data_IF_875814091074
#
_entry.id   IF_875814091074
#
_cell.length_a   1.000
_cell.length_b   1.000
_cell.length_c   1.000
_cell.angle_alpha   90.00
_cell.angle_beta   90.00
_cell.angle_gamma   90.00
#
_symmetry.space_group_name_H-M   'P 1'
#
loop_
_entity.id
_entity.type
_entity.pdbx_description
1 polymer ?
#
# COMPACT_ATOMS: atom_id res chain seq x y z
N UNK A 1 8.21 3.91 1.17
CA UNK A 1 8.29 5.36 1.76
C UNK A 1 6.61 5.35 0.89
N UNK A 2 5.22 5.02 1.23
CA UNK A 2 4.18 5.33 0.65
C UNK A 2 3.17 7.00 1.65
N UNK A 3 2.87 7.45 0.37
CA UNK A 3 2.53 8.67 0.50
C UNK A 3 0.58 8.08 1.26
N UNK A 4 -0.20 8.31 1.73
CA UNK A 4 -1.41 8.30 1.53
C UNK A 4 -2.45 8.94 2.26
N UNK A 5 -3.67 9.38 1.13
CA UNK A 5 -4.17 10.57 0.97
C UNK A 5 -5.57 10.14 1.65
N UNK A 6 -5.88 10.34 3.49
CA UNK A 6 -7.54 10.40 3.62
C UNK A 6 -7.88 12.00 4.02
N UNK A 7 -9.40 11.77 3.49
CA UNK A 7 -10.41 12.49 3.09
C UNK A 7 -11.84 11.72 3.65
N UNK A 8 -12.38 12.86 4.84
CA UNK A 8 -13.24 12.34 5.08
C UNK A 8 -13.46 11.50 6.39
N UNK A 9 -12.43 11.05 7.01
CA UNK A 9 -12.13 9.80 7.60
C UNK A 9 -11.51 8.59 6.67
N UNK A 10 -11.33 8.76 5.28
CA UNK A 10 -11.05 7.39 4.18
C UNK A 10 -10.24 7.64 3.36
N UNK A 11 -9.63 6.76 3.43
CA UNK A 11 -8.59 6.79 2.57
C UNK A 11 -8.87 6.96 0.87
N UNK A 12 -8.17 7.54 0.32
CA UNK A 12 -9.12 8.38 -1.13
C UNK A 12 -8.07 7.54 -2.47
N UNK A 13 -6.80 8.06 -1.49
CA UNK A 13 -5.12 7.70 -2.56
C UNK A 13 -4.32 7.18 -1.66
N UNK A 14 -3.39 6.46 -2.03
CA UNK A 14 -1.93 5.36 -1.99
C UNK A 14 -0.96 5.76 -3.02
N UNK A 15 -0.27 6.29 -2.54
CA UNK A 15 1.08 6.83 -3.63
C UNK A 15 2.28 6.13 -3.52
N UNK A 16 2.94 5.31 -3.64
CA UNK A 16 4.20 4.85 -3.46
C UNK A 16 5.59 5.31 -4.05
N UNK A 17 6.28 6.09 -3.12
CA UNK A 17 7.13 7.43 -3.49
C UNK A 17 8.39 6.53 -3.33
N UNK A 18 8.95 5.59 -2.63
CA UNK A 18 9.90 4.70 -2.82
C UNK A 18 9.82 3.20 -2.20
N UNK A 19 10.56 2.45 -3.08
CA UNK A 19 10.34 1.00 -2.77
C UNK A 19 11.75 0.25 -3.52
N UNK A 20 12.06 -0.54 -2.46
CA UNK A 20 13.31 -1.59 -2.97
C UNK A 20 12.77 -2.83 -3.36
N UNK A 21 11.83 -3.08 -3.69
CA UNK A 21 11.29 -4.32 -4.33
C UNK A 21 11.69 -4.30 -5.89
N UNK A 22 11.46 -5.65 -6.15
CA UNK A 22 11.72 -5.36 -8.17
C UNK A 22 10.63 -5.25 -8.85
N UNK A 23 11.32 -4.05 -9.20
CA UNK A 23 9.97 -3.08 -10.05
C UNK A 23 9.29 -4.33 -11.35
N UNK A 24 9.86 -4.73 -11.69
CA UNK A 24 8.61 -5.67 -12.47
C UNK A 24 7.53 -6.37 -11.93
N UNK A 25 7.85 -7.40 -10.54
CA UNK A 25 6.99 -7.34 -9.61
C UNK A 25 6.33 -6.76 -8.94
N UNK A 26 6.72 -5.37 -8.57
CA UNK A 26 6.45 -4.63 -7.19
C UNK A 26 5.24 -3.31 -8.18
N UNK A 27 5.89 -2.95 -9.19
CA UNK A 27 4.88 -2.32 -9.86
C UNK A 27 3.54 -2.86 -10.27
N UNK A 28 3.27 -3.56 -10.90
CA UNK A 28 2.02 -4.39 -11.32
C UNK A 28 1.48 -5.10 -10.00
N UNK A 29 2.33 -5.32 -9.01
CA UNK A 29 1.39 -5.79 -7.57
C UNK A 29 0.93 -4.75 -6.77
N UNK A 30 1.61 -2.92 -6.82
CA UNK A 30 1.11 -1.90 -6.24
C UNK A 30 -0.04 -1.46 -7.27
N UNK A 31 -0.52 -1.63 -8.75
CA UNK A 31 -1.27 -0.99 -9.48
C UNK A 31 -2.73 -2.22 -9.62
N UNK A 32 -2.44 -3.46 -8.34
CA UNK A 32 -3.29 -4.18 -8.40
C UNK A 32 -4.09 -3.99 -6.76
N UNK A 33 -3.21 -4.03 -6.39
CA UNK A 33 -3.65 -3.89 -4.67
C UNK A 33 -4.25 -2.42 -4.12
N UNK A 34 -3.57 -0.85 -5.05
CA UNK A 34 -3.84 0.24 -4.11
C UNK A 34 -4.99 0.79 -4.34
N UNK A 35 -5.80 0.05 -5.68
CA UNK A 35 -7.18 0.66 -5.95
C UNK A 35 -8.20 -0.18 -5.46
N UNK A 36 -7.74 -1.56 -4.77
CA UNK A 36 -8.53 -2.68 -4.55
C UNK A 36 -8.43 -1.99 -2.52
N UNK A 37 -7.55 -1.84 -2.00
CA UNK A 37 -7.31 -1.33 -0.64
C UNK A 37 -8.42 0.12 -0.25
N UNK A 38 -8.25 0.89 -1.40
CA UNK A 38 -8.98 2.33 -1.53
C UNK A 38 -10.11 1.96 -1.50
N UNK A 39 -10.90 1.22 -2.46
CA UNK A 39 -12.27 0.57 -2.77
C UNK A 39 -12.92 -0.24 -1.50
N UNK A 40 -12.06 -1.44 -0.72
CA UNK A 40 -12.37 -2.09 0.33
C UNK A 40 -12.53 -1.10 1.84
N UNK A 41 -11.70 -0.16 2.04
CA UNK A 41 -11.39 0.82 3.02
C UNK A 41 -10.43 -0.37 3.96
N UNK A 42 -9.89 -1.50 3.36
CA UNK A 42 -9.39 -2.98 4.91
C UNK A 42 -8.12 -3.40 3.67
N UNK A 43 -7.17 -3.76 4.48
CA UNK A 43 -6.22 -4.56 4.01
C UNK A 43 -6.45 -5.70 3.00
N UNK A 44 -6.45 -5.61 1.54
CA UNK A 44 -6.52 -6.82 0.98
C UNK A 44 -5.36 -8.04 1.10
N UNK A 45 -5.76 -8.77 0.26
CA UNK A 45 -5.22 -10.06 0.52
C UNK A 45 -4.13 -10.25 -0.38
N UNK A 46 -2.83 -11.12 0.10
CA UNK A 46 -1.59 -10.89 -0.09
C UNK A 46 -1.81 -11.70 -1.81
N UNK A 47 -0.99 -10.98 -3.02
CA UNK A 47 -1.16 -12.02 -4.29
C UNK A 47 0.14 -12.56 -4.11
N UNK A 48 -0.53 -14.20 -4.45
CA UNK A 48 0.72 -15.41 -4.48
C UNK A 48 1.71 -15.23 -5.69
N UNK A 49 3.13 -15.23 -5.51
CA UNK A 49 3.76 -14.61 -6.17
C UNK A 49 4.82 -13.30 -5.45
N UNK A 50 3.86 -12.41 -4.65
CA UNK A 50 4.35 -11.31 -4.41
C UNK A 50 4.31 -11.42 -3.24
N UNK A 51 4.57 -11.90 -2.05
CA UNK A 51 3.78 -12.06 -1.11
C UNK A 51 4.95 -11.06 -0.04
N UNK A 52 6.19 -10.81 -0.22
CA UNK A 52 6.92 -9.69 0.66
C UNK A 52 6.47 -8.53 0.11
N UNK A 53 6.21 -8.51 -1.10
CA UNK A 53 5.52 -6.83 -1.68
C UNK A 53 4.19 -6.59 -1.31
N UNK A 54 3.79 -7.53 -1.19
CA UNK A 54 1.96 -7.20 -0.66
C UNK A 54 2.28 -6.72 0.62
N UNK A 55 2.95 -7.52 1.35
CA UNK A 55 3.63 -7.20 2.65
C UNK A 55 3.67 -5.89 2.96
N UNK A 56 4.57 -5.92 1.97
CA UNK A 56 5.20 -4.18 2.45
C UNK A 56 4.38 -3.43 2.25
N UNK A 57 3.34 -2.98 1.15
CA UNK A 57 2.65 -2.46 0.92
C UNK A 57 1.72 -2.15 1.74
N UNK A 58 1.12 -3.31 2.49
CA UNK A 58 -0.40 -3.35 3.07
C UNK A 58 0.24 -2.80 5.06
N UNK A 59 2.01 -3.31 5.16
CA UNK A 59 2.37 -2.48 6.61
C UNK A 59 2.58 -1.26 5.81
N UNK A 60 3.51 -0.50 5.20
CA UNK A 60 3.59 0.83 4.74
C UNK A 60 1.94 1.67 5.18
N UNK A 61 0.88 1.07 4.36
CA UNK A 61 -0.14 2.14 4.38
C UNK A 61 -0.95 2.08 5.61
N UNK A 62 -0.65 0.78 6.43
CA UNK A 62 -1.28 0.34 7.94
C UNK A 62 0.05 2.10 8.97
N UNK A 63 1.12 1.91 8.62
CA UNK A 63 2.12 2.61 9.63
C UNK A 63 1.12 4.06 9.12
N UNK A 64 0.86 4.86 7.76
CA UNK A 64 1.12 5.64 7.17
C UNK A 64 -0.36 5.98 8.10
N UNK A 65 -1.41 5.51 7.75
CA UNK A 65 -2.87 5.37 8.98
C UNK A 65 -2.98 5.82 9.75
N UNK A 66 -2.12 5.13 10.52
CA UNK A 66 -1.92 4.98 12.30
C UNK A 66 -1.42 6.33 12.68
N UNK A 67 -0.69 6.94 11.80
CA UNK A 67 0.04 7.95 12.19
C UNK A 67 1.53 8.12 12.80
N UNK A 68 2.10 6.35 12.04
CA UNK A 68 3.63 5.98 13.15
C UNK A 68 4.17 6.42 11.71
N UNK A 69 4.41 7.85 11.68
CA UNK A 69 5.58 7.94 10.66
C UNK A 69 6.66 7.31 11.34
N UNK A 70 7.20 6.36 10.10
CA UNK A 70 8.37 5.61 10.33
C UNK A 70 9.59 6.96 10.99
N UNK A 71 9.88 6.95 12.05
CA UNK A 71 10.67 7.64 13.10
C UNK A 71 12.16 6.87 12.78
#
# INVERSE_FOLDING_TARGET
LVDVTVSGGKVTAIDVVEHSDTGFIAEPTFAELIPQIVESQSLVDVKSGATMTSKGLLGAVSAAVSGKEAQ
#
